data_IF_993464750146
#
_entry.id   IF_993464750146
#
_cell.length_a   1.000
_cell.length_b   1.000
_cell.length_c   1.000
_cell.angle_alpha   90.00
_cell.angle_beta   90.00
_cell.angle_gamma   90.00
#
_symmetry.space_group_name_H-M   'P 1'
#
loop_
_entity.id
_entity.type
_entity.pdbx_description
1 polymer ?
#
# COMPACT_ATOMS: atom_id res chain seq x y z
N UNK A 1 15.25 -45.04 -36.63
CA UNK A 1 16.16 -44.82 -35.20
C UNK A 1 16.39 -43.68 -35.02
N UNK A 2 16.90 -42.48 -36.61
CA UNK A 2 16.98 -41.06 -36.57
C UNK A 2 16.01 -40.44 -35.79
N UNK A 3 14.57 -40.72 -36.55
CA UNK A 3 13.73 -39.90 -36.60
C UNK A 3 13.23 -39.39 -34.68
N UNK A 4 12.97 -40.86 -33.95
CA UNK A 4 12.60 -40.91 -32.82
C UNK A 4 13.61 -39.82 -31.88
N UNK A 5 14.95 -39.71 -32.26
CA UNK A 5 15.64 -39.22 -31.60
C UNK A 5 15.58 -37.54 -31.82
N UNK A 6 15.25 -37.22 -33.04
CA UNK A 6 14.99 -35.57 -33.11
C UNK A 6 13.83 -35.29 -32.45
N UNK A 7 12.37 -36.05 -32.57
CA UNK A 7 11.51 -35.72 -31.98
C UNK A 7 11.58 -35.73 -30.28
N UNK A 8 12.49 -36.37 -29.36
CA UNK A 8 12.83 -36.20 -27.87
C UNK A 8 13.72 -34.89 -27.74
N UNK A 9 15.12 -34.84 -28.56
CA UNK A 9 15.32 -33.30 -28.25
C UNK A 9 14.50 -32.26 -28.93
N UNK A 10 13.48 -32.43 -29.53
CA UNK A 10 12.58 -31.69 -29.72
C UNK A 10 11.67 -31.25 -28.59
N UNK A 11 11.42 -32.22 -28.07
CA UNK A 11 10.17 -32.23 -26.01
C UNK A 11 11.10 -31.75 -25.34
N UNK A 12 12.45 -32.40 -25.33
CA UNK A 12 13.40 -31.39 -24.20
C UNK A 12 13.59 -29.88 -24.32
N UNK A 13 14.00 -29.59 -25.55
CA UNK A 13 14.29 -28.27 -26.18
C UNK A 13 12.84 -27.34 -25.65
N UNK A 14 11.86 -28.10 -25.48
CA UNK A 14 10.47 -27.05 -25.75
C UNK A 14 10.40 -27.37 -23.95
N UNK A 15 10.11 -28.57 -23.44
CA UNK A 15 9.95 -28.99 -21.88
C UNK A 15 10.82 -27.32 -21.31
N UNK A 16 12.73 -27.32 -21.41
CA UNK A 16 13.55 -26.84 -21.07
C UNK A 16 12.77 -25.38 -21.43
N UNK A 17 12.15 -24.57 -22.22
CA UNK A 17 11.93 -23.62 -22.70
C UNK A 17 10.37 -22.42 -21.50
N UNK A 18 9.68 -23.79 -21.66
CA UNK A 18 8.41 -23.44 -20.71
C UNK A 18 9.16 -23.78 -19.63
N UNK A 19 9.74 -24.52 -18.76
CA UNK A 19 10.04 -24.38 -17.54
C UNK A 19 11.02 -23.07 -16.42
N UNK A 20 11.65 -22.42 -17.89
CA UNK A 20 12.22 -21.44 -18.05
C UNK A 20 11.66 -20.42 -18.02
N UNK A 21 9.95 -20.28 -18.53
CA UNK A 21 8.95 -19.01 -18.68
C UNK A 21 8.24 -19.41 -17.48
N UNK A 22 8.32 -20.16 -16.91
CA UNK A 22 7.44 -20.59 -15.92
C UNK A 22 8.21 -19.87 -13.87
N UNK A 23 9.39 -20.11 -14.68
CA UNK A 23 10.43 -19.99 -13.06
C UNK A 23 10.37 -18.29 -13.01
N UNK A 24 10.80 -17.58 -14.64
CA UNK A 24 10.57 -16.24 -14.78
C UNK A 24 9.46 -15.44 -14.36
N UNK A 25 8.11 -16.38 -14.85
CA UNK A 25 6.85 -15.80 -14.56
C UNK A 25 6.48 -15.54 -12.96
N UNK A 26 6.99 -16.86 -12.33
CA UNK A 26 6.81 -16.84 -10.33
C UNK A 26 7.65 -15.95 -9.66
N UNK A 27 9.11 -15.51 -10.26
CA UNK A 27 9.55 -14.70 -9.48
C UNK A 27 9.28 -13.76 -9.87
N UNK A 28 8.69 -13.13 -11.13
CA UNK A 28 7.74 -11.58 -11.22
C UNK A 28 6.92 -11.53 -9.96
N UNK A 29 5.99 -12.37 -10.00
CA UNK A 29 4.90 -12.76 -9.13
C UNK A 29 5.06 -12.42 -7.90
N UNK A 30 5.87 -13.32 -7.39
CA UNK A 30 6.62 -12.72 -6.04
C UNK A 30 7.32 -11.36 -5.78
N UNK A 31 8.02 -10.81 -6.16
CA UNK A 31 8.13 -9.13 -5.95
C UNK A 31 7.33 -8.42 -5.66
N UNK A 32 6.31 -8.77 -6.53
CA UNK A 32 4.85 -7.66 -6.62
C UNK A 32 4.45 -7.40 -4.96
N UNK A 33 4.19 -8.61 -4.03
CA UNK A 33 3.93 -8.47 -2.84
C UNK A 33 4.46 -8.37 -1.74
N UNK A 34 6.11 -7.67 -1.65
CA UNK A 34 6.56 -7.20 -0.52
C UNK A 34 6.15 -5.28 -0.11
N UNK A 35 5.52 -4.62 -1.34
CA UNK A 35 5.02 -3.34 -1.12
C UNK A 35 3.38 -3.64 -0.61
N UNK A 36 3.59 -3.74 1.14
CA UNK A 36 2.74 -3.27 1.86
C UNK A 36 3.62 -2.37 3.10
N UNK A 37 3.53 -0.89 2.57
CA UNK A 37 4.19 -0.22 3.18
C UNK A 37 3.12 0.23 4.40
N UNK A 38 3.27 -0.50 5.83
CA UNK A 38 1.81 -0.10 6.41
C UNK A 38 3.12 1.52 7.31
N UNK A 39 2.59 2.66 6.59
CA UNK A 39 2.73 4.18 7.07
C UNK A 39 1.96 4.43 8.79
N UNK A 40 2.53 3.53 9.53
CA UNK A 40 2.20 3.93 11.02
C UNK A 40 2.97 5.21 11.42
N UNK A 41 2.46 6.54 11.28
CA UNK A 41 3.26 7.43 11.59
C UNK A 41 2.73 7.17 13.66
N UNK A 42 3.86 6.95 14.18
CA UNK A 42 3.71 7.19 15.77
C UNK A 42 2.42 8.12 15.97
N UNK A 43 1.34 7.97 16.19
CA UNK A 43 0.71 9.03 16.29
C UNK A 43 0.72 9.38 17.97
N UNK A 44 1.50 10.64 18.12
CA UNK A 44 1.61 10.99 19.66
C UNK A 44 0.38 12.24 19.54
N UNK A 45 0.72 13.36 19.78
CA UNK A 45 0.26 14.72 20.61
C UNK A 45 0.19 15.25 19.17
N UNK A 46 -1.15 15.69 18.42
CA UNK A 46 -1.36 16.41 17.28
C UNK A 46 -2.12 17.88 17.52
N UNK A 47 -1.56 19.12 17.44
CA UNK A 47 -2.30 20.24 17.54
C UNK A 47 -2.70 20.78 16.11
N UNK A 48 -4.07 20.86 15.78
CA UNK A 48 -5.09 21.17 14.95
C UNK A 48 -6.17 22.80 15.31
N UNK A 49 -5.30 23.54 14.22
CA UNK A 49 -6.33 24.61 13.84
C UNK A 49 -8.05 24.56 13.88
N UNK A 50 -8.78 25.40 14.67
CA UNK A 50 -9.89 25.49 14.79
C UNK A 50 -10.92 26.34 13.96
N UNK A 51 -11.10 26.54 13.00
CA UNK A 51 -12.11 28.01 12.56
C UNK A 51 -12.97 28.22 13.18
N UNK A 52 -13.24 29.51 13.31
CA UNK A 52 -14.69 29.97 14.07
C UNK A 52 -15.80 30.21 13.34
N UNK A 53 -16.12 29.64 11.95
CA UNK A 53 -17.28 28.90 10.76
C UNK A 53 -17.57 28.13 11.07
N UNK A 54 -18.82 27.18 11.31
CA UNK A 54 -19.93 26.51 12.02
C UNK A 54 -19.38 25.07 10.85
N UNK A 55 -18.72 25.03 9.95
CA UNK A 55 -18.74 24.26 9.11
C UNK A 55 -17.61 23.17 8.97
N UNK A 56 -16.07 24.51 9.30
CA UNK A 56 -14.99 24.24 9.56
C UNK A 56 -14.75 23.61 10.61
N UNK A 57 -15.63 24.05 11.98
CA UNK A 57 -15.73 23.52 13.16
C UNK A 57 -16.35 21.97 13.09
N UNK A 58 -17.36 21.56 12.54
CA UNK A 58 -17.70 20.36 12.43
C UNK A 58 -16.79 19.13 11.73
N UNK A 59 -16.05 20.09 10.85
CA UNK A 59 -15.32 19.07 10.27
C UNK A 59 -13.81 18.70 10.89
N UNK A 60 -13.15 19.72 11.81
CA UNK A 60 -11.99 19.77 12.69
C UNK A 60 -12.97 19.01 14.01
N UNK A 61 -13.90 18.47 14.22
CA UNK A 61 -14.54 17.65 15.18
C UNK A 61 -14.22 16.35 14.98
N UNK A 62 -15.01 15.83 13.35
CA UNK A 62 -14.88 15.08 12.58
C UNK A 62 -13.67 14.12 12.31
N UNK A 63 -12.34 15.13 12.22
CA UNK A 63 -11.16 15.12 12.05
C UNK A 63 -10.62 14.74 13.10
N UNK A 64 -10.72 14.80 14.63
CA UNK A 64 -9.75 14.65 15.67
C UNK A 64 -10.87 13.36 16.01
N UNK A 65 -12.36 12.74 15.56
CA UNK A 65 -12.59 11.59 15.63
C UNK A 65 -11.81 10.57 15.32
N UNK A 66 -11.66 10.54 14.12
CA UNK A 66 -10.77 9.64 13.06
C UNK A 66 -9.58 9.77 13.85
N UNK A 67 -8.90 11.04 14.23
CA UNK A 67 -7.55 10.65 14.42
C UNK A 67 -7.23 9.76 15.65
N UNK A 68 -8.24 10.31 17.11
CA UNK A 68 -8.33 9.62 17.98
C UNK A 68 -8.74 8.13 18.06
N UNK A 69 -9.63 7.79 17.16
CA UNK A 69 -10.00 6.64 17.22
C UNK A 69 -9.58 5.61 16.03
N UNK A 70 -9.24 6.13 14.82
CA UNK A 70 -8.83 5.47 14.07
C UNK A 70 -7.27 5.52 14.10
N UNK A 71 -6.84 6.46 14.56
CA UNK A 71 -4.98 6.10 14.26
C UNK A 71 -4.54 6.52 15.54
N UNK A 72 -5.94 6.50 16.80
CA UNK A 72 -4.96 6.38 18.02
C UNK A 72 -3.70 7.92 18.91
N UNK A 73 -4.24 9.03 17.80
CA UNK A 73 -3.34 10.32 18.07
C UNK A 73 -4.21 10.74 19.64
N UNK A 74 -3.50 11.62 20.49
CA UNK A 74 -4.29 12.94 21.34
C UNK A 74 -4.19 13.72 20.33
N UNK A 75 -5.25 15.21 20.11
CA UNK A 75 -5.76 15.70 19.59
C UNK A 75 -6.37 16.73 20.13
N UNK A 76 -5.32 17.71 19.94
CA UNK A 76 -5.74 19.56 20.71
C UNK A 76 -6.13 20.45 19.73
N UNK A 77 -7.16 20.80 19.70
CA UNK A 77 -8.16 22.00 19.01
C UNK A 77 -7.31 23.65 19.30
N UNK A 78 -6.56 24.23 18.39
CA UNK A 78 -6.71 25.79 19.14
C UNK A 78 -6.91 26.55 18.07
N UNK A 79 -7.76 27.53 18.69
CA UNK A 79 -8.12 28.48 17.59
C UNK A 79 -6.74 29.10 16.56
N UNK A 80 -7.37 29.25 15.31
CA UNK A 80 -6.67 29.20 14.26
C UNK A 80 -7.15 30.55 13.07
N UNK A 81 -8.82 30.78 13.39
CA UNK A 81 -9.13 31.57 12.49
C UNK A 81 -8.41 33.17 12.92
N UNK A 82 -8.04 33.68 10.86
CA UNK A 82 -7.95 35.03 11.27
C UNK A 82 -8.74 35.88 11.61
N UNK A 83 -8.79 36.86 12.53
CA UNK A 83 -9.74 38.02 12.82
C UNK A 83 -9.85 38.73 11.91
N UNK A 84 -10.92 38.78 11.38
CA UNK A 84 -12.11 39.57 10.21
C UNK A 84 -12.86 40.44 10.66
#
# INVERSE_FOLDING_TARGET
MSFEIETIQNKQSLLKRMIRHTLLLTLVLMAGMVITGTSFAACGSLTMAEMNWASAQFMAQVDKVILEKGYGCDVELVPGATMT
#
